data_IF_334160268062
#
_entry.id   IF_334160268062
#
_cell.length_a   1.000
_cell.length_b   1.000
_cell.length_c   1.000
_cell.angle_alpha   90.00
_cell.angle_beta   90.00
_cell.angle_gamma   90.00
#
_symmetry.space_group_name_H-M   'P 1'
#
loop_
_entity.id
_entity.type
_entity.pdbx_description
1 polymer ?
#
# COMPACT_ATOMS: atom_id res chain seq x y z
N UNK A 1 -5.50 17.51 7.80
CA UNK A 1 -5.10 16.06 8.68
C UNK A 1 -5.74 15.22 7.82
N UNK A 2 -4.78 14.00 7.94
CA UNK A 2 -4.99 12.52 6.68
C UNK A 2 -6.23 12.28 7.88
N UNK A 3 -7.60 11.66 7.19
CA UNK A 3 -7.91 11.02 7.23
C UNK A 3 -8.31 9.35 7.21
N UNK A 4 -8.58 8.66 8.66
CA UNK A 4 -8.19 7.06 8.14
C UNK A 4 -9.70 6.57 7.34
N UNK A 5 -9.33 6.19 6.22
CA UNK A 5 -10.38 5.98 5.06
C UNK A 5 -10.99 4.21 5.51
N UNK A 6 -10.31 3.15 6.26
CA UNK A 6 -10.95 1.93 6.28
C UNK A 6 -9.91 1.65 7.43
N UNK A 7 -10.52 0.73 8.43
CA UNK A 7 -9.63 0.47 9.53
C UNK A 7 -10.06 -1.25 9.07
N UNK A 8 -8.79 -2.27 9.73
CA UNK A 8 -8.90 -3.81 10.17
C UNK A 8 -8.47 -3.97 11.76
N UNK A 9 -9.22 -4.59 12.36
CA UNK A 9 -8.92 -5.06 13.78
C UNK A 9 -8.39 -6.57 13.71
N UNK A 10 -7.26 -6.74 13.86
CA UNK A 10 -6.08 -7.87 13.92
C UNK A 10 -6.43 -8.27 14.94
N UNK A 11 -5.75 -9.58 15.66
CA UNK A 11 -5.26 -10.19 16.65
C UNK A 11 -4.52 -9.55 17.61
N UNK A 12 -3.38 -8.96 17.38
CA UNK A 12 -2.41 -8.57 18.25
C UNK A 12 -2.28 -7.08 17.79
N UNK A 13 -2.46 -6.45 16.16
CA UNK A 13 -2.08 -5.64 15.89
C UNK A 13 -3.28 -4.83 15.56
N UNK A 14 -3.88 -3.08 14.91
CA UNK A 14 -5.02 -2.78 14.07
C UNK A 14 -3.99 -1.88 12.96
N UNK A 15 -5.15 -2.30 11.66
CA UNK A 15 -4.51 -1.51 10.55
C UNK A 15 -5.07 -0.11 9.89
N UNK A 16 -4.83 0.74 10.16
CA UNK A 16 -5.19 2.00 9.93
C UNK A 16 -4.76 2.41 8.32
N UNK A 17 -5.91 2.63 7.34
CA UNK A 17 -5.46 3.12 5.97
C UNK A 17 -5.52 4.50 5.60
N UNK A 18 -4.89 5.27 5.18
CA UNK A 18 -4.99 6.82 4.72
C UNK A 18 -4.88 6.58 3.27
N UNK A 19 -4.91 8.11 2.34
CA UNK A 19 -4.75 8.25 1.19
C UNK A 19 -3.39 7.94 0.33
N UNK A 20 -2.09 7.98 1.75
CA UNK A 20 -0.93 7.90 1.14
C UNK A 20 0.05 7.03 1.84
N UNK A 21 -0.67 6.65 3.01
CA UNK A 21 -0.10 5.55 4.18
C UNK A 21 -0.62 4.34 4.43
N UNK A 22 -0.30 3.36 5.11
CA UNK A 22 -1.08 2.41 5.85
C UNK A 22 -0.14 2.56 7.40
N UNK A 23 -0.39 2.57 8.71
CA UNK A 23 -0.23 2.10 9.95
C UNK A 23 -0.75 0.93 10.81
N UNK A 24 0.47 0.22 11.29
CA UNK A 24 0.02 -0.85 11.81
C UNK A 24 0.29 -0.33 13.36
N UNK A 25 -0.63 -0.28 14.10
CA UNK A 25 -0.62 0.34 15.27
C UNK A 25 -0.34 -1.15 16.15
N UNK A 26 0.59 -1.03 17.03
CA UNK A 26 1.22 -2.60 17.50
C UNK A 26 0.06 -2.52 18.86
N UNK A 27 -0.79 -3.48 19.56
CA UNK A 27 -1.31 -3.72 20.72
C UNK A 27 -0.69 -4.69 21.25
N UNK A 28 0.26 -5.27 21.36
CA UNK A 28 1.02 -5.89 22.69
C UNK A 28 2.38 -6.07 22.08
N UNK A 29 2.71 -5.40 23.09
CA UNK A 29 4.03 -4.27 24.03
C UNK A 29 5.05 -5.62 23.54
N UNK A 30 4.36 -6.99 24.10
CA UNK A 30 5.71 -7.82 24.39
C UNK A 30 6.30 -8.91 23.06
N UNK A 31 5.29 -7.94 21.66
CA UNK A 31 5.87 -8.59 20.50
C UNK A 31 7.18 -8.44 20.51
N UNK A 32 7.85 -9.30 19.01
CA UNK A 32 9.12 -9.18 18.45
C UNK A 32 9.58 -7.42 18.06
N UNK A 33 8.48 -7.00 17.17
CA UNK A 33 7.67 -5.80 16.66
C UNK A 33 7.46 -4.71 17.89
N UNK A 34 7.78 -3.96 18.44
CA UNK A 34 7.16 -3.17 19.41
C UNK A 34 7.11 -1.78 18.54
N UNK A 35 5.75 -1.08 19.52
CA UNK A 35 5.48 0.14 18.41
C UNK A 35 4.71 0.23 16.90
N UNK A 36 4.30 1.41 16.22
CA UNK A 36 3.61 1.29 15.64
C UNK A 36 4.56 1.64 14.06
N UNK A 37 4.10 0.91 13.67
CA UNK A 37 4.77 1.01 11.60
C UNK A 37 3.72 1.72 10.66
N UNK A 38 4.67 2.52 10.06
CA UNK A 38 4.32 3.20 8.94
C UNK A 38 4.20 2.94 7.76
N UNK A 39 3.93 2.44 6.83
CA UNK A 39 4.44 2.26 5.06
C UNK A 39 3.96 2.83 4.69
N UNK A 40 4.12 3.73 3.85
CA UNK A 40 3.62 4.58 2.82
C UNK A 40 3.96 3.78 0.91
N UNK A 41 2.35 4.21 0.78
CA UNK A 41 1.82 3.60 -0.43
C UNK A 41 3.10 3.43 -1.34
N UNK A 42 3.76 4.15 -1.68
CA UNK A 42 4.66 4.23 -2.66
C UNK A 42 5.97 3.68 -2.73
N UNK A 43 6.29 3.01 -1.34
CA UNK A 43 7.10 2.08 -1.33
C UNK A 43 6.56 0.40 -0.64
N UNK A 44 4.74 0.35 -1.36
CA UNK A 44 4.25 -1.01 -1.15
C UNK A 44 4.83 -1.79 -2.58
N UNK A 45 5.45 -2.93 -2.86
CA UNK A 45 5.60 -3.26 -4.13
C UNK A 45 4.54 -4.78 -4.88
N UNK A 46 3.41 -5.11 -3.66
CA UNK A 46 2.87 -5.81 -3.43
C UNK A 46 1.95 -6.25 -2.52
N UNK A 47 0.77 -6.38 -2.32
CA UNK A 47 0.02 -7.10 -1.42
C UNK A 47 -0.27 -8.55 -0.99
N UNK A 48 -0.08 -9.16 -0.29
CA UNK A 48 -0.27 -10.39 -0.13
C UNK A 48 -1.99 -10.59 1.00
N UNK A 49 -2.47 -11.36 0.76
CA UNK A 49 -3.67 -11.71 1.26
C UNK A 49 -4.57 -13.11 1.23
N UNK A 50 -4.88 -13.47 2.72
CA UNK A 50 -5.35 -15.03 2.86
C UNK A 50 -6.28 -15.11 3.58
N UNK A 51 -7.93 -15.17 3.18
CA UNK A 51 -9.02 -15.56 3.92
C UNK A 51 -8.45 -16.61 5.25
N UNK A 52 -9.09 -15.83 6.81
CA UNK A 52 -9.05 -16.95 7.94
C UNK A 52 -10.32 -17.57 7.24
N UNK A 53 -10.07 -19.37 7.92
CA UNK A 53 -10.75 -20.02 8.27
C UNK A 53 -11.39 -20.39 9.24
N UNK A 54 -12.12 -21.57 9.41
CA UNK A 54 -12.58 -21.91 10.67
C UNK A 54 -11.86 -22.22 11.78
N UNK A 55 -10.48 -22.64 11.96
CA UNK A 55 -9.22 -22.83 12.24
C UNK A 55 -8.40 -21.97 12.19
N UNK A 56 -7.67 -21.95 11.32
CA UNK A 56 -6.96 -20.77 10.86
C UNK A 56 -7.09 -19.19 10.51
N UNK A 57 -6.27 -18.06 10.84
CA UNK A 57 -6.06 -17.38 10.69
C UNK A 57 -5.82 -16.72 9.59
N UNK A 58 -6.61 -15.46 9.44
CA UNK A 58 -6.23 -15.30 7.88
C UNK A 58 -5.22 -13.82 7.74
N UNK A 59 -4.35 -13.37 6.76
CA UNK A 59 -3.85 -11.96 6.77
C UNK A 59 -3.74 -11.14 6.07
N UNK A 60 -3.11 -10.44 5.64
CA UNK A 60 -2.93 -9.05 4.88
C UNK A 60 -1.46 -8.27 5.31
N UNK A 61 -0.13 -8.74 4.48
CA UNK A 61 0.59 -8.35 4.23
C UNK A 61 1.24 -7.70 3.26
N UNK A 62 2.36 -6.86 3.56
CA UNK A 62 2.82 -5.24 2.66
C UNK A 62 3.81 -5.71 1.69
N UNK A 63 3.80 -5.79 0.97
CA UNK A 63 5.86 -6.50 0.45
C UNK A 63 6.57 -4.69 -0.21
N UNK A 64 7.48 -4.79 0.53
CA UNK A 64 8.59 -3.50 0.58
C UNK A 64 9.44 -4.37 0.01
N UNK A 65 10.30 -3.08 -0.94
CA UNK A 65 11.39 -3.29 -1.69
C UNK A 65 13.00 -3.50 -0.54
N UNK A 66 12.95 -5.09 -0.50
CA UNK A 66 14.46 -6.04 0.00
C UNK A 66 13.61 -6.56 1.03
N UNK A 67 12.10 -6.40 1.15
CA UNK A 67 11.10 -8.19 2.31
C UNK A 67 11.39 -8.99 1.79
N UNK A 68 10.86 -9.55 3.14
CA UNK A 68 10.60 -11.18 2.58
C UNK A 68 9.78 -11.72 2.79
N UNK A 69 8.93 -12.20 1.68
CA UNK A 69 7.40 -12.49 1.70
C UNK A 69 7.16 -13.65 2.71
N UNK A 70 6.04 -14.03 2.91
CA UNK A 70 5.66 -15.03 3.89
C UNK A 70 5.31 -16.11 3.16
N UNK A 71 6.13 -16.91 2.37
CA UNK A 71 6.31 -17.99 1.77
C UNK A 71 5.81 -19.31 2.78
N UNK A 72 5.79 -19.86 4.20
CA UNK A 72 4.88 -20.71 4.83
C UNK A 72 3.81 -20.35 5.54
N UNK A 73 2.92 -19.15 4.89
CA UNK A 73 1.51 -19.09 5.07
C UNK A 73 1.73 -18.07 6.80
N UNK A 74 0.24 -18.67 6.93
CA UNK A 74 0.26 -17.95 9.08
C UNK A 74 1.30 -17.64 9.53
N UNK A 75 2.17 -19.06 9.69
CA UNK A 75 3.22 -19.07 11.03
C UNK A 75 4.15 -17.73 10.60
N UNK A 76 4.71 -17.38 9.33
CA UNK A 76 5.56 -16.67 8.54
C UNK A 76 4.64 -14.96 9.38
N UNK A 77 3.38 -14.77 8.35
CA UNK A 77 2.65 -13.49 8.54
C UNK A 77 3.08 -13.00 10.24
N UNK A 78 2.69 -13.94 11.06
CA UNK A 78 2.43 -13.55 12.64
C UNK A 78 3.87 -13.29 12.75
N UNK A 79 4.76 -13.62 12.26
CA UNK A 79 6.49 -12.95 12.63
C UNK A 79 6.45 -11.92 12.04
N UNK A 80 5.96 -11.52 10.68
CA UNK A 80 6.34 -10.09 10.14
C UNK A 80 6.28 -9.01 10.24
N UNK A 81 7.13 -7.84 10.25
CA UNK A 81 6.70 -6.75 10.90
C UNK A 81 5.62 -6.11 10.15
N UNK A 82 5.55 -6.55 8.35
CA UNK A 82 4.83 -5.66 7.45
C UNK A 82 3.38 -6.57 7.55
N UNK A 83 2.73 -7.32 8.53
CA UNK A 83 1.34 -7.75 8.25
C UNK A 83 0.30 -7.70 9.81
N UNK A 84 -0.72 -7.80 8.98
CA UNK A 84 -1.73 -8.01 10.42
C UNK A 84 -2.29 -9.25 10.06
N UNK A 85 -2.34 -10.20 11.27
CA UNK A 85 -3.39 -11.15 11.01
C UNK A 85 -4.70 -10.87 11.58
N UNK A 86 -5.58 -11.56 11.46
CA UNK A 86 -7.13 -11.48 11.44
C UNK A 86 -8.15 -12.70 11.64
N UNK A 87 -9.02 -12.69 12.42
CA UNK A 87 -9.95 -13.96 12.39
C UNK A 87 -11.32 -13.50 11.28
N UNK A 88 -11.88 -14.93 11.11
CA UNK A 88 -12.58 -14.81 10.17
C UNK A 88 -14.03 -13.56 9.87
N UNK A 89 -14.02 -13.24 11.00
CA UNK A 89 -15.20 -12.13 11.10
C UNK A 89 -14.68 -11.16 9.57
N UNK A 90 -13.38 -11.02 9.68
CA UNK A 90 -12.90 -9.78 9.65
C UNK A 90 -12.30 -10.05 8.05
N UNK A 91 -12.65 -11.11 7.38
CA UNK A 91 -12.34 -11.59 5.57
C UNK A 91 -13.04 -10.20 5.08
N UNK A 92 -14.15 -9.76 5.07
CA UNK A 92 -14.71 -9.09 3.93
C UNK A 92 -13.59 -7.75 4.27
N UNK A 93 -13.98 -6.84 5.24
CA UNK A 93 -12.82 -6.09 5.68
C UNK A 93 -11.88 -6.07 4.78
N UNK A 94 -11.14 -7.06 5.87
CA UNK A 94 -9.62 -7.14 4.77
C UNK A 94 -9.17 -7.41 3.43
N UNK A 95 -10.40 -8.15 2.91
CA UNK A 95 -10.41 -8.03 1.45
C UNK A 95 -10.53 -6.67 0.57
N UNK A 96 -11.55 -5.79 1.22
CA UNK A 96 -11.82 -4.73 1.08
C UNK A 96 -10.54 -3.50 0.59
N UNK A 97 -10.03 -3.88 1.95
CA UNK A 97 -8.71 -3.43 2.61
C UNK A 97 -7.46 -3.51 1.20
N UNK A 98 -7.69 -4.59 1.25
CA UNK A 98 -6.54 -5.00 0.19
C UNK A 98 -7.02 -4.44 -1.35
N UNK A 99 -8.15 -4.54 -1.68
CA UNK A 99 -8.62 -3.83 -3.13
C UNK A 99 -8.65 -2.16 -2.94
N UNK A 100 -8.99 -1.88 -2.00
CA UNK A 100 -8.80 -0.10 -1.70
C UNK A 100 -7.05 0.21 -1.68
N UNK A 101 -6.51 -0.22 -1.32
CA UNK A 101 -4.54 -0.18 -1.24
C UNK A 101 -4.17 -0.02 -2.60
N UNK A 102 -4.54 -1.22 -3.33
CA UNK A 102 -4.18 -1.73 -4.83
C UNK A 102 -4.80 -0.79 -5.81
N UNK A 103 -6.01 -0.24 -5.52
CA UNK A 103 -6.39 1.25 -5.98
C UNK A 103 -5.89 2.36 -6.22
N UNK A 104 -5.68 2.50 -4.90
CA UNK A 104 -4.83 3.97 -4.16
C UNK A 104 -3.17 3.52 -4.73
N UNK A 105 -2.56 2.94 -4.68
CA UNK A 105 -1.18 2.85 -5.49
C UNK A 105 -1.55 2.52 -6.64
N UNK A 106 -2.36 2.22 -7.51
CA UNK A 106 -2.46 2.55 -9.29
C UNK A 106 -2.91 3.81 -9.25
N UNK A 107 -3.85 4.52 -8.61
CA UNK A 107 -4.20 5.99 -9.17
C UNK A 107 -2.32 7.06 -8.87
N UNK A 108 -1.72 6.33 -7.57
CA UNK A 108 -0.72 7.27 -7.78
C UNK A 108 0.38 6.52 -8.56
N UNK A 109 0.68 5.70 -9.03
CA UNK A 109 1.22 5.31 -10.27
C UNK A 109 0.74 6.19 -11.94
N UNK A 110 -0.26 6.13 -11.76
CA UNK A 110 -1.46 7.35 -12.76
C UNK A 110 -1.50 8.17 -12.66
N UNK A 111 -1.09 9.09 -11.52
CA UNK A 111 -1.64 10.22 -10.89
C UNK A 111 -0.59 10.97 -12.11
N UNK A 112 -0.71 12.35 -12.43
CA UNK A 112 -0.03 13.15 -12.86
C UNK A 112 0.88 13.69 -11.88
N UNK A 113 2.09 13.47 -12.01
CA UNK A 113 3.10 13.92 -11.28
C UNK A 113 3.32 14.98 -12.02
N UNK A 114 2.80 16.40 -11.04
CA UNK A 114 3.18 17.68 -11.35
C UNK A 114 4.69 18.33 -11.45
N UNK A 115 5.14 17.61 -11.22
CA UNK A 115 6.75 17.98 -11.23
C UNK A 115 7.48 17.12 -12.34
N UNK A 116 6.92 16.44 -13.00
CA UNK A 116 6.94 15.49 -13.87
C UNK A 116 6.48 16.04 -15.24
N UNK A 117 5.23 16.90 -15.03
CA UNK A 117 4.77 17.46 -16.06
C UNK A 117 5.39 18.39 -16.47
N UNK A 118 5.80 19.75 -15.49
CA UNK A 118 6.72 20.72 -15.35
C UNK A 118 7.80 20.63 -15.89
N UNK A 119 8.92 19.51 -15.92
CA UNK A 119 9.77 19.16 -16.25
C UNK A 119 9.83 18.72 -17.71
N UNK A 120 8.89 18.03 -18.39
CA UNK A 120 8.35 17.79 -19.95
C UNK A 120 8.27 19.29 -20.15
N UNK A 121 7.35 20.09 -19.34
CA UNK A 121 6.89 21.61 -20.32
C UNK A 121 8.03 22.65 -20.40
N UNK A 122 9.21 22.50 -19.39
CA UNK A 122 10.67 23.40 -19.36
C UNK A 122 11.49 22.72 -20.70
N UNK A 123 11.03 21.29 -20.75
CA UNK A 123 11.80 21.02 -21.80
C UNK A 123 11.52 21.44 -23.06
N UNK A 124 10.12 21.45 -23.43
CA UNK A 124 9.36 22.06 -24.55
C UNK A 124 10.09 23.77 -24.57
N UNK A 125 9.61 24.04 -23.22
CA UNK A 125 10.10 25.96 -24.06
C UNK A 125 11.37 26.30 -24.12
N UNK A 126 12.49 25.22 -23.89
CA UNK A 126 13.80 25.57 -24.11
C UNK A 126 14.19 24.52 -25.39
N UNK A 127 13.13 23.84 -26.00
CA UNK A 127 13.24 23.80 -27.75
C UNK A 127 13.94 22.38 -27.02
N UNK A 128 14.12 21.68 -26.33
CA UNK A 128 14.32 20.18 -26.29
C UNK A 128 13.96 19.08 -26.77
N UNK A 129 12.50 18.99 -26.56
CA UNK A 129 11.75 18.35 -26.99
C UNK A 129 10.68 19.10 -27.79
N UNK A 130 10.10 18.76 -29.11
CA UNK A 130 9.03 19.33 -29.95
C UNK A 130 7.57 19.03 -29.59
N UNK A 131 6.73 19.87 -29.50
CA UNK A 131 5.03 19.77 -29.40
C UNK A 131 4.79 18.44 -29.26
N UNK A 132 5.32 17.62 -30.44
CA UNK A 132 4.51 16.21 -30.49
C UNK A 132 5.03 15.46 -29.24
N UNK A 133 6.24 15.86 -29.00
CA UNK A 133 7.32 14.97 -28.09
C UNK A 133 5.94 15.13 -26.83
N UNK A 134 5.81 16.67 -26.42
CA UNK A 134 5.53 16.93 -25.36
C UNK A 134 3.90 16.51 -24.97
N UNK A 135 3.28 16.66 -26.04
CA UNK A 135 1.65 16.28 -26.12
C UNK A 135 1.67 14.63 -25.96
N UNK A 136 2.60 13.83 -26.53
CA UNK A 136 2.24 12.52 -26.23
C UNK A 136 3.06 12.00 -24.48
N UNK A 137 3.60 12.92 -24.04
CA UNK A 137 3.86 12.41 -22.41
C UNK A 137 3.03 13.25 -21.75
N UNK A 138 2.55 14.48 -21.94
CA UNK A 138 1.60 14.87 -21.13
C UNK A 138 0.53 14.28 -21.28
N UNK A 139 -0.22 13.09 -22.22
CA UNK A 139 -0.98 12.36 -22.33
C UNK A 139 -0.61 11.24 -21.47
N UNK A 140 0.19 10.75 -21.24
CA UNK A 140 0.76 9.49 -20.55
C UNK A 140 0.85 9.47 -19.33
N UNK A 141 1.61 10.80 -18.84
CA UNK A 141 1.55 11.66 -17.36
C UNK A 141 0.14 11.50 -16.93
N UNK A 142 -1.19 12.33 -17.89
CA UNK A 142 -2.78 12.27 -17.28
C UNK A 142 -3.10 11.37 -17.63
N UNK A 143 -2.40 10.28 -18.04
CA UNK A 143 -3.80 8.85 -18.50
C UNK A 143 -4.58 9.33 -19.85
N UNK A 144 -4.49 10.11 -20.29
CA UNK A 144 -5.38 10.72 -21.30
C UNK A 144 -5.15 9.34 -22.36
#
# INVERSE_FOLDING_TARGET
>A
MANILMELTGVNDQLEVYDEKVIIRRKNTKAKYSGDKTIYLNQITGVEFKKAGLVLAGYIQFTLPGSISSKHGISDAVHNENSVVFNKKYNDVAEEIKSKIETLIQNQSKSSDPDLLRKYKQLFDEGIITKEEFGAKKKEILGL
#
